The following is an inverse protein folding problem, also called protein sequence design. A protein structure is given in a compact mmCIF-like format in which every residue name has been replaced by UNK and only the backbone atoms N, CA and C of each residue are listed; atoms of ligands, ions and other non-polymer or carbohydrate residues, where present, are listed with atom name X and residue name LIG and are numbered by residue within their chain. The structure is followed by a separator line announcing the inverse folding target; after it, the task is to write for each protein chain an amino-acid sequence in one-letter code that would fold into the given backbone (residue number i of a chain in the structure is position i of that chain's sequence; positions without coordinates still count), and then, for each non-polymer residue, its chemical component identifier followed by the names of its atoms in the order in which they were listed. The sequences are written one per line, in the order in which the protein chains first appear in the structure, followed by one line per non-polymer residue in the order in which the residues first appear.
data_IF_694813008243
#
_entry.id   IF_694813008243
#
_cell.length_a   1.000
_cell.length_b   1.000
_cell.length_c   1.000
_cell.angle_alpha   90.00
_cell.angle_beta   90.00
_cell.angle_gamma   90.00
#
_symmetry.space_group_name_H-M   'P 1'
#
loop_
_entity.id
_entity.type
_entity.pdbx_description
1 polymer ?
#
# COMPACT_ATOMS: atom_id res chain seq x y z
N UNK A 1 -5.98 8.20 -14.25
CA UNK A 1 -4.86 7.15 -13.84
C UNK A 1 -4.41 5.90 -14.32
N UNK A 2 -3.91 6.09 -15.42
CA UNK A 2 -3.59 4.60 -15.74
C UNK A 2 -2.83 3.78 -14.99
N UNK A 3 -3.04 2.79 -14.94
CA UNK A 3 -2.53 1.81 -13.87
C UNK A 3 -3.07 1.28 -12.53
N UNK A 4 -3.82 1.92 -12.14
CA UNK A 4 -4.13 1.80 -10.23
C UNK A 4 -5.50 0.59 -10.76
N UNK A 5 -5.40 -1.06 -10.38
CA UNK A 5 -5.45 -2.05 -11.15
C UNK A 5 -6.07 -2.65 -9.69
N UNK A 6 -7.35 -3.25 -9.32
CA UNK A 6 -7.70 -4.09 -8.01
C UNK A 6 -6.27 -5.15 -7.97
N UNK A 7 -6.12 -5.43 -6.68
CA UNK A 7 -5.00 -6.24 -6.47
C UNK A 7 -3.81 -5.94 -6.48
N UNK A 8 -3.66 -4.64 -7.35
CA UNK A 8 -1.82 -4.22 -7.09
C UNK A 8 -2.05 -3.42 -5.68
N UNK A 9 -0.53 -3.63 -5.65
CA UNK A 9 0.08 -2.79 -4.00
C UNK A 9 0.11 -1.05 -5.12
N UNK A 10 0.07 -0.63 -3.96
CA UNK A 10 0.18 0.92 -3.91
C UNK A 10 0.61 1.52 -3.05
N UNK A 11 1.54 2.66 -2.99
CA UNK A 11 1.61 3.97 -2.10
C UNK A 11 1.32 5.14 -2.19
N UNK A 12 0.29 5.85 -1.82
CA UNK A 12 -0.34 7.18 -2.22
C UNK A 12 1.03 8.48 -1.70
N UNK A 13 0.35 9.14 -2.19
CA UNK A 13 0.83 10.78 -2.05
C UNK A 13 -0.65 11.27 -1.69
N UNK A 14 -0.40 12.08 -0.68
CA UNK A 14 -1.83 12.55 -0.45
C UNK A 14 -1.40 14.47 0.08
N UNK A 15 -2.23 14.90 -0.83
CA UNK A 15 -2.15 16.39 -0.60
C UNK A 15 -2.51 17.10 0.72
N UNK A 16 -3.74 16.26 1.40
CA UNK A 16 -3.52 16.97 2.66
C UNK A 16 -3.53 14.59 3.49
N UNK A 17 -3.43 14.75 4.60
CA UNK A 17 -3.85 13.68 5.32
C UNK A 17 -5.20 13.03 5.42
N UNK A 18 -5.29 12.12 5.50
CA UNK A 18 -7.01 11.32 5.33
C UNK A 18 -7.12 10.13 6.67
N UNK A 19 -7.43 11.07 7.70
CA UNK A 19 -7.34 10.32 9.33
C UNK A 19 -5.96 10.67 9.86
N UNK A 20 -5.67 9.52 10.13
CA UNK A 20 -4.11 10.08 10.72
C UNK A 20 -2.86 9.39 9.73
N UNK A 21 -3.33 8.91 8.61
CA UNK A 21 -2.45 8.42 7.44
C UNK A 21 -2.17 9.95 6.38
N UNK A 22 -0.56 9.42 6.13
CA UNK A 22 -0.14 10.38 5.63
C UNK A 22 0.55 10.45 3.71
N UNK A 23 0.41 8.93 4.27
CA UNK A 23 1.22 8.26 3.09
C UNK A 23 0.77 6.71 2.84
N UNK A 24 -0.69 6.39 2.52
CA UNK A 24 -1.27 5.17 3.07
C UNK A 24 -0.61 4.50 2.16
N UNK A 25 -0.18 2.97 2.34
CA UNK A 25 0.38 2.16 1.81
C UNK A 25 -0.67 0.34 1.86
N UNK A 26 -0.76 0.58 0.70
CA UNK A 26 -1.96 -0.51 0.54
C UNK A 26 -2.12 -1.42 -0.95
N UNK A 27 -3.57 -2.53 -0.61
CA UNK A 27 -3.63 -3.44 -1.84
C UNK A 27 -4.46 -2.50 -2.54
N UNK A 28 -5.10 -2.60 -3.69
CA UNK A 28 -6.02 -1.59 -4.28
C UNK A 28 -7.60 -2.64 -4.62
N UNK A 29 -7.99 -2.40 -3.72
CA UNK A 29 -9.35 -3.25 -3.60
C UNK A 29 -10.47 -2.81 -4.97
N UNK A 30 -10.53 -1.43 -5.11
CA UNK A 30 -11.23 -0.54 -6.11
C UNK A 30 -10.68 0.72 -6.24
N UNK A 31 -11.50 1.15 -7.40
CA UNK A 31 -10.90 2.68 -8.58
C UNK A 31 -12.13 2.89 -8.97
N UNK A 32 -12.51 4.01 -9.24
CA UNK A 32 -13.74 4.67 -9.83
C UNK A 32 -13.44 5.98 -10.49
N UNK A 33 -14.08 6.85 -10.93
CA UNK A 33 -14.02 8.22 -11.15
C UNK A 33 -14.30 9.20 -10.18
N UNK A 34 -14.21 8.44 -8.91
CA UNK A 34 -13.93 9.73 -7.71
C UNK A 34 -12.82 9.63 -6.88
N UNK A 35 -12.45 8.37 -6.55
CA UNK A 35 -11.43 7.93 -6.14
C UNK A 35 -10.50 6.39 -6.08
N UNK A 36 -10.16 6.16 -4.76
CA UNK A 36 -9.56 4.81 -4.53
C UNK A 36 -9.80 4.07 -3.49
N UNK A 37 -9.99 2.50 -3.30
CA UNK A 37 -10.26 2.06 -2.17
C UNK A 37 -8.97 1.47 -1.96
N UNK A 38 -8.45 1.25 -0.83
CA UNK A 38 -7.05 0.24 -0.45
C UNK A 38 -7.49 -0.19 1.00
N UNK A 39 -7.30 -1.72 0.93
CA UNK A 39 -6.99 -2.74 2.44
C UNK A 39 -5.25 -1.96 2.61
N UNK A 40 -5.50 -1.26 3.91
CA UNK A 40 -4.26 -1.10 4.19
C UNK A 40 -3.46 -2.10 4.75
N UNK A 41 -1.88 -1.59 4.17
CA UNK A 41 -0.76 -2.76 5.09
C UNK A 41 -0.72 -2.44 6.54
N UNK A 42 -0.93 -3.58 7.13
CA UNK A 42 -0.19 -3.54 8.74
C UNK A 42 1.18 -3.62 8.74
N UNK A 43 1.52 -2.98 9.03
CA UNK A 43 3.09 -2.59 9.26
C UNK A 43 3.43 -3.64 10.64
N UNK A 44 2.94 -3.95 11.34
CA UNK A 44 3.55 -5.21 12.21
C UNK A 44 3.90 -7.02 11.04
N UNK A 45 2.23 -7.18 10.57
CA UNK A 45 2.07 -8.60 9.72
C UNK A 45 2.97 -8.45 8.54
N UNK A 46 2.79 -7.03 7.39
CA UNK A 46 2.59 -6.74 6.57
C UNK A 46 2.43 -7.35 5.58
N UNK A 47 0.92 -8.10 5.89
CA UNK A 47 -0.13 -8.23 5.16
C UNK A 47 -1.12 -6.73 4.89
N UNK A 48 -1.99 -7.26 4.08
CA UNK A 48 -3.24 -6.36 3.79
C UNK A 48 -4.22 -6.41 4.80
N UNK A 49 -4.64 -5.74 6.14
CA UNK A 49 -5.72 -6.14 6.90
C UNK A 49 -6.74 -4.92 6.02
N UNK A 50 -7.87 -5.86 6.28
CA UNK A 50 -9.35 -5.29 5.87
C UNK A 50 -9.59 -3.85 6.23
N UNK A 51 -8.65 -2.92 6.66
CA UNK A 51 -8.83 -1.61 7.02
C UNK A 51 -9.13 -1.07 6.28
N UNK A 52 -10.58 -0.05 5.79
CA UNK A 52 -10.76 0.46 4.36
C UNK A 52 -10.11 1.94 4.61
N UNK A 53 -9.35 1.85 3.53
CA UNK A 53 -9.23 3.21 3.50
C UNK A 53 -9.31 3.86 2.10
N UNK A 54 -10.07 4.70 1.91
CA UNK A 54 -10.86 5.48 0.66
C UNK A 54 -9.87 7.02 0.66
N UNK A 55 -9.36 7.32 -0.49
CA UNK A 55 -8.63 8.43 -0.67
C UNK A 55 -9.14 9.55 -1.97
N UNK A 56 -10.12 10.28 -1.86
CA UNK A 56 -10.83 10.70 -3.18
C UNK A 56 -9.30 11.27 -4.51
N UNK A 57 -9.70 11.71 -5.42
CA UNK A 57 -8.86 11.89 -7.07
C UNK A 57 -8.35 13.01 -6.62
N UNK A 58 -9.08 14.07 -5.72
CA UNK A 58 -8.99 15.71 -5.30
C UNK A 58 -7.77 15.43 -4.49
N UNK A 59 -7.10 14.52 -3.33
CA UNK A 59 -6.72 14.27 -2.93
C UNK A 59 -5.28 13.91 -2.94
N UNK A 60 -5.15 12.97 -4.04
CA UNK A 60 -3.94 12.23 -4.67
C UNK A 60 -3.20 13.21 -5.33
N UNK A 61 -2.26 13.43 -4.75
CA UNK A 61 -0.65 13.95 -5.97
C UNK A 61 0.05 12.64 -6.56
N UNK A 62 -0.13 11.74 -5.59
CA UNK A 62 0.67 10.50 -6.93
C UNK A 62 0.45 9.05 -6.43
N UNK A 63 0.95 8.11 -7.23
CA UNK A 63 0.92 6.75 -6.62
C UNK A 63 2.12 6.57 -7.06
N UNK A 64 2.92 5.45 -6.41
CA UNK A 64 4.25 4.32 -6.73
C UNK A 64 3.13 3.22 -6.67
N UNK A 65 3.32 2.68 -7.80
CA UNK A 65 2.22 1.29 -7.74
C UNK A 65 3.55 -0.23 -8.16
N UNK A 66 3.12 -1.03 -7.38
CA UNK A 66 3.94 -2.65 -8.09
C UNK A 66 3.35 -3.38 -8.82
N UNK A 67 3.51 -3.57 -10.16
CA UNK A 67 3.24 -4.55 -10.60
C UNK A 67 3.18 -6.19 -10.52
N UNK A 68 2.50 -7.13 -11.14
CA UNK A 68 2.66 -8.32 -10.26
C UNK A 68 3.77 -8.97 -10.71
N UNK A 69 4.50 -8.31 -11.67
CA UNK A 69 5.89 -8.76 -12.24
C UNK A 69 6.48 -8.13 -11.15
N UNK A 70 6.48 -7.21 -10.20
CA UNK A 70 7.42 -6.65 -9.38
C UNK A 70 7.18 -8.00 -7.81
N UNK A 71 8.27 -7.74 -7.31
CA UNK A 71 8.25 -8.69 -5.96
C UNK A 71 7.67 -7.68 -4.89
N UNK A 72 6.75 -7.77 -4.66
CA UNK A 72 5.61 -7.20 -3.52
C UNK A 72 5.81 -7.11 -1.98
N UNK A 73 6.97 -8.31 -1.98
CA UNK A 73 7.29 -8.48 -0.52
C UNK A 73 8.48 -7.26 -0.34
N UNK A 74 8.95 -7.29 -1.24
CA UNK A 74 10.39 -5.96 -1.85
C UNK A 74 9.85 -4.80 -1.46
N UNK A 75 8.63 -4.43 -2.31
CA UNK A 75 7.86 -3.04 -2.34
C UNK A 75 7.42 -2.74 -1.08
N UNK A 76 6.85 -4.04 -0.28
CA UNK A 76 6.06 -3.68 0.98
C UNK A 76 7.77 -3.52 1.86
N UNK A 77 8.77 -4.04 2.12
CA UNK A 77 9.63 -4.31 3.62
C UNK A 77 10.50 -2.72 2.68
N UNK A 78 10.66 -2.06 1.43
CA UNK A 78 11.66 -0.85 1.14
C UNK A 78 10.71 0.11 1.68
N UNK A 79 9.60 0.00 1.65
CA UNK A 79 7.99 0.90 2.22
C UNK A 79 7.74 1.07 3.44
N UNK A 80 8.00 0.09 4.52
CA UNK A 80 7.75 -0.16 5.96
C UNK A 80 9.11 0.75 5.92
N UNK A 81 10.01 -0.15 5.80
CA UNK A 81 11.56 0.84 6.03
C UNK A 81 11.55 2.17 6.17
N UNK A 82 10.82 2.88 4.96
CA UNK A 82 11.07 4.36 4.52
C UNK A 82 10.12 5.36 5.25
N UNK A 83 9.02 4.46 5.78
CA UNK A 83 7.80 5.21 6.51
C UNK A 83 7.71 5.04 7.40
N UNK A 84 8.22 4.14 8.16
CA UNK A 84 8.48 3.69 9.99
C UNK A 84 9.55 3.19 10.51
N UNK A 85 10.71 3.49 9.68
CA UNK A 85 11.86 3.79 9.99
C UNK A 85 12.79 2.49 10.54
N UNK A 86 12.44 1.35 10.65
CA UNK A 86 13.28 0.31 10.79
C UNK A 86 12.71 -1.37 10.41
N UNK A 87 13.03 -2.40 10.53
CA UNK A 87 13.15 -3.90 9.94
C UNK A 87 12.30 -3.97 10.86
N UNK A 88 10.56 -4.04 10.38
CA UNK A 88 9.84 -4.89 11.06
C UNK A 88 9.49 -6.02 10.34
N UNK A 89 10.36 -6.62 9.91
CA UNK A 89 10.27 -8.23 8.95
C UNK A 89 11.75 -9.15 9.50
N UNK A 90 11.89 -8.56 10.72
CA UNK A 90 12.78 -9.46 11.40
C UNK A 90 12.31 -11.35 11.83
N UNK A 91 11.29 -11.35 11.64
CA UNK A 91 10.73 -12.61 12.49
C UNK A 91 9.73 -12.88 11.15
N UNK A 92 10.09 -12.53 9.78
CA UNK A 92 8.22 -13.25 9.00
C UNK A 92 9.25 -14.92 8.63
N UNK A 93 8.89 -15.69 9.10
CA UNK A 93 9.30 -16.98 8.46
C UNK A 93 9.51 -17.09 7.19
N UNK A 94 10.31 -17.21 6.23
CA UNK A 94 10.07 -17.45 4.73
C UNK A 94 9.37 -18.94 4.61
N UNK A 95 8.20 -18.95 4.53
CA UNK A 95 7.50 -19.96 3.71
C UNK A 95 8.05 -20.62 2.50
N UNK A 96 9.11 -21.57 2.83
CA UNK A 96 9.82 -22.11 1.96
C UNK A 96 8.19 -22.72 0.90
N UNK A 97 8.58 -22.59 -0.51
CA UNK A 97 8.15 -23.04 -1.35
C UNK A 97 8.15 -24.80 -1.07
N UNK A 98 6.42 -25.07 -1.22
CA UNK A 98 6.26 -26.33 -1.12
C UNK A 98 5.64 -26.98 -2.66
#
# INVERSE_FOLDING_TARGET
MEGLVPGYWVRLTLREPVGEEKRPVGQVEYVDEHGIRLSLLDGVTGEAESWDFYAPWTNVLGAVVATPNHDVRRFVEETIKRELGGPYFADVPSQQDN
#
